data_IF_092803858438
#
_entry.id   IF_092803858438
#
_cell.length_a   1.000
_cell.length_b   1.000
_cell.length_c   1.000
_cell.angle_alpha   90.00
_cell.angle_beta   90.00
_cell.angle_gamma   90.00
#
_symmetry.space_group_name_H-M   'P 1'
#
loop_
_entity.id
_entity.type
_entity.pdbx_description
1 polymer ?
#
# COMPACT_ATOMS: atom_id res chain seq x y z
N UNK A 1 3.19 -1.55 12.27
CA UNK A 1 1.83 -1.57 11.75
C UNK A 1 1.23 -1.15 12.73
N UNK A 2 -0.09 0.10 12.63
CA UNK A 2 -1.15 0.31 13.38
C UNK A 2 -2.55 -0.54 13.57
N UNK A 3 -2.68 -0.83 12.38
CA UNK A 3 -4.05 -1.43 11.81
C UNK A 3 -3.86 -2.02 10.50
N UNK A 4 -4.09 -3.44 10.67
CA UNK A 4 -4.19 -4.23 9.48
C UNK A 4 -5.97 -4.55 9.17
N UNK A 5 -6.41 -3.90 8.07
CA UNK A 5 -8.00 -4.79 7.75
C UNK A 5 -7.63 -5.83 6.07
N UNK A 6 -7.15 -6.90 6.56
CA UNK A 6 -7.10 -7.80 5.52
C UNK A 6 -7.99 -8.09 4.47
N UNK A 7 -9.35 -7.59 4.90
CA UNK A 7 -10.90 -7.83 4.37
C UNK A 7 -10.76 -6.73 3.35
N UNK A 8 -10.53 -5.68 3.73
CA UNK A 8 -10.16 -4.11 2.82
C UNK A 8 -9.01 -3.91 2.12
N UNK A 9 -8.05 -5.33 2.05
CA UNK A 9 -6.74 -4.91 1.30
C UNK A 9 -5.72 -3.98 1.83
N UNK A 10 -5.93 -3.57 2.92
CA UNK A 10 -5.00 -2.56 3.29
C UNK A 10 -4.50 -2.30 4.97
N UNK A 11 -3.05 -1.72 4.92
CA UNK A 11 -2.49 -1.81 6.11
C UNK A 11 -2.36 -0.63 6.90
N UNK A 12 -2.26 0.21 7.77
CA UNK A 12 -1.91 1.52 8.31
C UNK A 12 -0.48 1.65 8.85
N UNK A 13 0.36 2.04 8.08
CA UNK A 13 1.86 1.64 8.99
C UNK A 13 2.07 2.99 9.88
N UNK A 14 3.08 3.16 10.72
CA UNK A 14 3.09 3.66 12.02
C UNK A 14 3.53 5.41 11.67
N UNK A 15 4.17 5.57 10.20
CA UNK A 15 4.53 6.73 9.93
C UNK A 15 3.12 7.27 8.82
N UNK A 16 2.14 6.52 8.92
CA UNK A 16 0.87 7.61 8.47
C UNK A 16 0.48 6.52 6.85
N UNK A 17 1.51 5.82 6.27
CA UNK A 17 1.57 5.35 4.82
C UNK A 17 0.28 4.25 5.36
N UNK A 18 -0.67 4.32 4.12
CA UNK A 18 -1.43 3.21 3.80
C UNK A 18 -0.83 2.23 2.85
N UNK A 19 -0.88 0.91 3.27
CA UNK A 19 -0.06 -0.03 2.11
C UNK A 19 -0.66 -0.80 1.60
N UNK A 20 -1.32 -1.07 0.56
CA UNK A 20 -2.26 -2.01 0.05
C UNK A 20 -1.73 -3.30 -0.62
N UNK A 21 -2.44 -4.24 -0.41
CA UNK A 21 -1.92 -5.67 -0.47
C UNK A 21 -1.13 -5.73 -2.19
N UNK A 22 -1.68 -5.12 -2.52
CA UNK A 22 -1.28 -5.02 -4.17
C UNK A 22 0.39 -4.00 -4.26
N UNK A 23 0.62 -3.72 -3.31
CA UNK A 23 2.11 -3.02 -3.04
C UNK A 23 2.13 -1.45 -3.31
N UNK A 24 0.48 -0.67 -3.68
CA UNK A 24 0.76 0.69 -3.83
C UNK A 24 0.40 1.31 -2.38
N UNK A 25 0.80 2.35 -2.57
CA UNK A 25 1.25 3.02 -1.05
C UNK A 25 0.19 3.89 -1.31
N UNK A 26 -0.67 4.95 -0.10
CA UNK A 26 -1.03 6.55 -0.03
C UNK A 26 -0.61 6.71 1.21
N UNK A 27 0.54 7.93 0.52
CA UNK A 27 1.59 8.58 1.75
C UNK A 27 0.34 9.72 2.40
N UNK A 28 1.09 10.35 3.41
CA UNK A 28 0.22 11.28 4.14
C UNK A 28 0.21 12.48 3.96
N UNK A 29 0.83 12.78 2.81
CA UNK A 29 0.85 14.05 2.00
C UNK A 29 -0.56 13.95 0.61
N UNK A 30 -1.60 12.75 0.89
CA UNK A 30 -2.14 12.27 -0.28
C UNK A 30 -1.39 11.54 -1.46
N UNK A 31 -0.37 11.86 -1.45
CA UNK A 31 0.13 11.40 -2.90
C UNK A 31 -0.14 9.56 -2.98
N UNK A 32 -0.10 9.41 -3.93
CA UNK A 32 -0.63 8.21 -4.90
C UNK A 32 0.91 7.70 -5.11
N UNK A 33 1.34 6.55 -4.54
CA UNK A 33 2.40 5.82 -5.27
C UNK A 33 2.08 4.49 -6.12
N UNK A 34 1.64 4.16 -6.83
CA UNK A 34 1.32 2.98 -7.45
C UNK A 34 2.22 1.40 -7.50
N UNK A 35 1.51 0.20 -7.46
CA UNK A 35 1.61 -0.58 -7.37
C UNK A 35 3.17 -1.12 -8.08
N UNK A 36 4.43 -1.71 -7.51
CA UNK A 36 5.20 -2.16 -7.65
C UNK A 36 5.01 -3.59 -8.80
N UNK A 37 4.54 -3.83 -9.95
CA UNK A 37 4.25 -4.87 -10.64
C UNK A 37 5.73 -4.86 -10.96
N UNK A 38 6.12 -6.42 -11.01
CA UNK A 38 6.97 -6.75 -11.54
C UNK A 38 6.55 -7.61 -12.99
N UNK A 39 7.57 -7.07 -14.21
CA UNK A 39 6.95 -7.10 -15.12
C UNK A 39 6.78 -8.47 -15.44
N UNK A 40 5.54 -9.14 -16.05
CA UNK A 40 5.48 -10.35 -16.94
C UNK A 40 6.86 -10.90 -17.62
N UNK A 41 7.51 -11.82 -17.01
CA UNK A 41 8.32 -12.08 -17.99
C UNK A 41 7.67 -13.00 -19.55
N UNK A 42 7.72 -12.79 -20.80
CA UNK A 42 7.18 -12.99 -21.64
C UNK A 42 8.02 -14.85 -21.90
#
# INVERSE_FOLDING_TARGET
MIAAHPDQGWSLLCNGVVLFEDTGLLLPDGTVVAPHRAPVAA
#
